data_IF_579926460142
#
_entry.id   IF_579926460142
#
_cell.length_a   1.000
_cell.length_b   1.000
_cell.length_c   1.000
_cell.angle_alpha   90.00
_cell.angle_beta   90.00
_cell.angle_gamma   90.00
#
_symmetry.space_group_name_H-M   'P 1'
#
loop_
_entity.id
_entity.type
_entity.pdbx_description
1 polymer ?
#
# COMPACT_ATOMS: atom_id res chain seq x y z
N UNK A 1 27.35 -60.96 -52.13
CA UNK A 1 27.21 -59.87 -52.15
C UNK A 1 25.35 -58.93 -52.70
N UNK A 2 24.73 -60.11 -52.92
CA UNK A 2 23.65 -59.43 -53.39
C UNK A 2 22.17 -59.79 -52.13
N UNK A 3 22.97 -61.22 -51.28
CA UNK A 3 21.92 -61.41 -50.35
C UNK A 3 22.01 -60.48 -49.12
N UNK A 4 23.65 -59.67 -48.80
CA UNK A 4 23.69 -58.89 -48.06
C UNK A 4 23.15 -57.34 -48.08
N UNK A 5 22.89 -56.95 -49.25
CA UNK A 5 22.37 -56.30 -49.37
C UNK A 5 21.09 -55.87 -49.77
N UNK A 6 19.91 -57.23 -49.86
CA UNK A 6 18.49 -57.22 -49.14
C UNK A 6 18.36 -56.96 -47.77
N UNK A 7 19.26 -57.21 -46.95
CA UNK A 7 18.90 -57.63 -45.79
C UNK A 7 19.23 -56.17 -45.32
N UNK A 8 20.11 -55.31 -45.63
CA UNK A 8 20.62 -54.28 -45.78
C UNK A 8 19.34 -52.97 -45.97
N UNK A 9 18.71 -53.42 -46.71
CA UNK A 9 17.55 -52.96 -47.55
C UNK A 9 16.45 -52.68 -46.58
N UNK A 10 16.34 -54.02 -46.23
CA UNK A 10 15.40 -54.43 -45.09
C UNK A 10 15.31 -53.76 -43.90
N UNK A 11 16.65 -53.47 -43.59
CA UNK A 11 16.52 -52.90 -42.26
C UNK A 11 15.91 -51.32 -42.30
N UNK A 12 17.18 -51.08 -43.58
CA UNK A 12 17.20 -49.17 -43.63
C UNK A 12 15.17 -49.18 -43.69
N UNK A 13 14.68 -50.24 -44.43
CA UNK A 13 13.01 -49.81 -44.54
C UNK A 13 12.16 -49.65 -43.21
N UNK A 14 12.97 -50.90 -42.91
CA UNK A 14 11.97 -50.65 -41.22
C UNK A 14 12.56 -49.45 -40.35
N UNK A 15 13.27 -49.66 -40.02
CA UNK A 15 14.15 -47.93 -39.51
C UNK A 15 13.27 -46.72 -39.83
N UNK A 16 12.98 -46.70 -40.99
CA UNK A 16 12.71 -45.57 -41.98
C UNK A 16 10.98 -45.44 -41.65
N UNK A 17 10.40 -46.57 -42.08
CA UNK A 17 8.59 -46.61 -41.25
C UNK A 17 8.59 -46.42 -39.94
N UNK A 18 9.03 -47.57 -38.90
CA UNK A 18 9.54 -46.50 -37.38
C UNK A 18 9.76 -45.46 -36.99
N UNK A 19 10.27 -44.73 -37.59
CA UNK A 19 10.86 -43.50 -37.16
C UNK A 19 9.40 -42.49 -37.71
N UNK A 20 9.19 -42.74 -39.02
CA UNK A 20 7.94 -42.23 -39.28
C UNK A 20 6.64 -42.17 -38.87
N UNK A 21 6.37 -43.89 -37.92
CA UNK A 21 5.04 -43.86 -37.10
C UNK A 21 5.29 -43.04 -36.11
N UNK A 22 6.49 -43.15 -35.41
CA UNK A 22 6.76 -42.48 -34.38
C UNK A 22 6.68 -40.91 -34.17
N UNK A 23 7.08 -40.35 -35.67
CA UNK A 23 7.16 -38.94 -35.51
C UNK A 23 5.61 -38.45 -35.63
N UNK A 24 4.67 -39.06 -36.68
CA UNK A 24 3.21 -39.10 -36.89
C UNK A 24 2.64 -39.29 -35.21
N UNK A 25 3.06 -40.25 -34.53
CA UNK A 25 2.74 -40.05 -33.03
C UNK A 25 2.96 -39.58 -32.21
N UNK A 26 4.17 -39.02 -31.96
CA UNK A 26 3.86 -37.46 -31.41
C UNK A 26 3.50 -36.29 -31.68
N UNK A 27 3.75 -36.05 -33.19
CA UNK A 27 2.92 -34.74 -33.38
C UNK A 27 1.44 -34.88 -33.52
N UNK A 28 1.04 -35.86 -33.46
CA UNK A 28 -0.51 -36.12 -32.61
C UNK A 28 -1.04 -35.95 -30.99
N UNK A 29 -0.12 -36.63 -30.38
CA UNK A 29 0.15 -36.26 -29.16
C UNK A 29 0.17 -34.88 -28.51
N UNK A 30 1.35 -34.30 -29.16
CA UNK A 30 1.28 -32.66 -28.97
C UNK A 30 0.49 -31.67 -29.27
N UNK A 31 -0.38 -32.17 -30.36
CA UNK A 31 -1.12 -31.57 -30.78
C UNK A 31 -2.78 -31.15 -29.55
N UNK A 32 -2.85 -32.43 -29.69
CA UNK A 32 -4.23 -32.70 -28.15
C UNK A 32 -3.73 -32.16 -26.78
N UNK A 33 -2.22 -32.47 -26.52
CA UNK A 33 -1.91 -31.69 -25.27
C UNK A 33 -1.89 -30.31 -25.27
N UNK A 34 -1.70 -29.85 -26.81
CA UNK A 34 -1.32 -27.90 -26.91
C UNK A 34 -2.98 -27.21 -27.03
N UNK A 35 -4.09 -27.70 -26.94
CA UNK A 35 -5.52 -27.44 -26.67
C UNK A 35 -5.87 -27.34 -25.47
N UNK A 36 -5.70 -28.73 -24.51
CA UNK A 36 -6.19 -28.37 -23.27
C UNK A 36 -4.83 -27.65 -22.32
N UNK A 37 -3.73 -27.38 -22.72
CA UNK A 37 -3.18 -26.58 -22.02
C UNK A 37 -3.07 -24.98 -22.27
N UNK A 38 -3.70 -25.11 -23.49
CA UNK A 38 -4.38 -23.83 -23.94
C UNK A 38 -5.30 -23.08 -23.03
N UNK A 39 -6.37 -23.99 -22.96
CA UNK A 39 -7.29 -23.66 -22.20
C UNK A 39 -7.40 -23.58 -20.71
N UNK A 40 -6.19 -23.98 -19.86
CA UNK A 40 -5.55 -23.55 -19.01
C UNK A 40 -5.04 -22.63 -18.68
N UNK A 41 -3.81 -21.91 -19.63
CA UNK A 41 -3.28 -20.96 -19.74
C UNK A 41 -3.88 -19.98 -19.83
N UNK A 42 -5.22 -19.53 -20.69
CA UNK A 42 -5.99 -18.86 -20.44
C UNK A 42 -6.94 -18.55 -19.45
N UNK A 43 -7.46 -19.59 -18.28
CA UNK A 43 -8.00 -19.43 -17.12
C UNK A 43 -7.00 -18.78 -16.25
N UNK A 44 -5.71 -19.52 -16.35
CA UNK A 44 -4.66 -18.75 -15.29
C UNK A 44 -4.66 -17.23 -15.66
N UNK A 45 -4.25 -16.64 -16.82
CA UNK A 45 -4.43 -15.43 -17.10
C UNK A 45 -5.46 -14.50 -17.02
N UNK A 46 -7.00 -14.84 -17.35
CA UNK A 46 -7.88 -14.32 -16.35
C UNK A 46 -8.08 -14.55 -15.37
N UNK A 47 -7.72 -15.10 -14.34
CA UNK A 47 -7.73 -14.54 -13.14
C UNK A 47 -6.23 -14.45 -12.60
N UNK A 48 -5.58 -14.39 -12.87
CA UNK A 48 -4.26 -13.36 -12.79
C UNK A 48 -4.48 -11.68 -13.26
N UNK A 49 -5.01 -11.43 -14.33
CA UNK A 49 -5.49 -10.12 -14.66
C UNK A 49 -6.63 -9.69 -13.44
N UNK A 50 -7.50 -10.61 -13.05
CA UNK A 50 -8.44 -10.23 -12.38
C UNK A 50 -7.79 -9.56 -11.00
N UNK A 51 -6.76 -10.37 -10.93
CA UNK A 51 -5.68 -10.08 -9.47
C UNK A 51 -5.29 -9.24 -9.18
N UNK A 52 -4.42 -8.74 -10.49
CA UNK A 52 -3.72 -7.84 -10.77
C UNK A 52 -4.68 -6.39 -10.84
N UNK A 53 -5.69 -6.36 -11.17
CA UNK A 53 -6.94 -5.00 -11.26
C UNK A 53 -7.60 -4.51 -10.10
N UNK A 54 -7.52 -5.63 -8.95
CA UNK A 54 -8.23 -5.91 -8.00
C UNK A 54 -6.75 -5.39 -7.19
N UNK A 55 -5.51 -5.36 -7.22
CA UNK A 55 -4.29 -5.52 -6.52
C UNK A 55 -4.24 -3.52 -6.50
N UNK A 56 -4.53 -3.11 -7.61
CA UNK A 56 -4.19 -1.94 -7.75
C UNK A 56 -5.25 -0.99 -7.66
N UNK A 57 -6.30 -1.59 -7.70
CA UNK A 57 -7.59 -0.67 -7.02
C UNK A 57 -7.19 -0.35 -5.46
N UNK A 58 -6.77 -1.88 -4.48
CA UNK A 58 -6.85 -1.65 -3.42
C UNK A 58 -5.18 -1.07 -3.15
N UNK A 59 -3.91 -0.77 -3.98
CA UNK A 59 -2.69 0.12 -3.82
C UNK A 59 -3.59 1.47 -4.02
N UNK A 60 -4.39 1.74 -5.02
CA UNK A 60 -5.18 3.14 -5.34
C UNK A 60 -5.69 3.62 -3.79
N UNK A 61 -6.68 2.94 -3.71
CA UNK A 61 -7.00 3.24 -2.21
C UNK A 61 -6.53 3.45 -0.95
N UNK A 62 -5.66 2.23 -0.77
CA UNK A 62 -4.43 2.57 0.39
C UNK A 62 -3.85 3.83 0.54
N UNK A 63 -2.96 4.28 -1.34
CA UNK A 63 -2.82 5.46 -1.55
C UNK A 63 -3.71 7.17 -1.25
N UNK A 64 -5.28 7.04 -1.83
CA UNK A 64 -5.94 7.59 -1.30
C UNK A 64 -6.38 7.84 0.49
N UNK A 65 -6.29 7.17 1.00
CA UNK A 65 -6.40 6.97 2.57
C UNK A 65 -5.26 7.20 3.13
N UNK A 66 -4.42 7.21 2.64
CA UNK A 66 -2.76 7.48 3.43
C UNK A 66 -2.83 9.22 3.09
N UNK A 67 -2.73 9.82 1.89
CA UNK A 67 -3.12 11.07 1.46
C UNK A 67 -4.22 11.75 2.64
N UNK A 68 -5.54 11.57 2.62
CA UNK A 68 -6.61 11.71 3.32
C UNK A 68 -5.87 12.01 4.65
N UNK A 69 -5.11 11.32 5.28
CA UNK A 69 -4.60 11.09 6.41
C UNK A 69 -3.33 11.94 7.42
N UNK A 70 -2.86 11.80 6.13
CA UNK A 70 -1.53 13.40 6.05
C UNK A 70 -2.03 14.41 5.88
N UNK A 71 -2.95 14.51 5.46
CA UNK A 71 -4.42 16.39 5.18
C UNK A 71 -4.69 16.52 6.35
N UNK A 72 -5.56 15.31 7.18
CA UNK A 72 -6.24 15.61 8.62
C UNK A 72 -4.85 15.59 9.10
N UNK A 73 -3.86 15.17 9.08
CA UNK A 73 -2.95 15.77 10.12
C UNK A 73 -1.95 16.62 10.00
N UNK A 74 -1.70 17.47 8.83
CA UNK A 74 -1.59 18.86 8.51
C UNK A 74 -2.18 19.76 8.60
N UNK A 75 -3.44 19.63 8.30
CA UNK A 75 -4.88 20.59 8.72
C UNK A 75 -4.70 20.93 10.63
N UNK A 76 -4.55 19.65 11.65
CA UNK A 76 -5.36 19.43 12.89
C UNK A 76 -3.50 20.10 13.71
N UNK A 77 -2.48 19.88 12.90
CA UNK A 77 -0.97 20.38 13.10
C UNK A 77 -0.95 21.65 13.35
N UNK A 78 -1.62 22.64 11.85
CA UNK A 78 -2.00 23.99 11.33
C UNK A 78 -2.64 24.70 12.62
N UNK A 79 -3.82 23.90 12.32
CA UNK A 79 -4.72 24.48 13.87
C UNK A 79 -4.25 24.42 15.19
N UNK A 80 -3.47 23.12 15.40
CA UNK A 80 -2.96 23.46 17.12
C UNK A 80 -2.23 24.82 16.86
N UNK A 81 -1.22 24.76 16.00
CA UNK A 81 0.05 25.95 15.75
C UNK A 81 -0.89 27.47 16.25
N UNK A 82 -2.05 27.27 15.45
CA UNK A 82 -2.66 28.45 15.34
C UNK A 82 -3.05 28.83 16.86
N UNK A 83 -3.75 28.06 17.62
CA UNK A 83 -4.34 27.88 19.21
C UNK A 83 -3.10 27.97 19.93
N UNK A 84 -2.20 27.97 19.52
CA UNK A 84 -1.06 27.69 20.69
C UNK A 84 -0.23 29.22 20.06
N UNK A 85 -0.12 29.92 19.30
CA UNK A 85 0.63 31.10 18.97
C UNK A 85 -0.91 32.07 19.81
N UNK A 86 -2.10 32.66 19.63
CA UNK A 86 -3.06 32.66 20.34
C UNK A 86 -3.23 32.40 21.69
N UNK A 87 -2.97 31.29 22.14
CA UNK A 87 -2.32 30.90 23.99
C UNK A 87 -1.23 31.83 24.10
N UNK A 88 -0.28 31.95 23.33
CA UNK A 88 0.96 32.89 24.02
C UNK A 88 0.61 34.13 23.50
N UNK A 89 0.23 34.45 23.10
CA UNK A 89 -0.35 36.15 22.85
C UNK A 89 -1.33 36.31 23.94
N UNK A 90 -2.14 35.69 24.20
CA UNK A 90 -3.25 35.68 25.47
C UNK A 90 -2.77 35.56 26.91
N UNK A 91 -1.85 35.05 27.41
CA UNK A 91 -1.22 34.26 28.81
C UNK A 91 0.15 35.11 28.72
N UNK A 92 -0.26 35.92 29.54
CA UNK A 92 1.04 36.55 30.26
C UNK A 92 1.17 36.18 31.59
N UNK A 93 1.91 35.57 32.09
CA UNK A 93 2.40 34.99 33.85
C UNK A 93 2.31 35.88 34.71
N UNK A 94 1.89 36.22 36.07
CA UNK A 94 2.07 36.48 36.76
C UNK A 94 3.54 36.82 37.45
N UNK A 95 4.05 38.18 38.09
CA UNK A 95 5.24 38.49 37.91
C UNK A 95 5.88 37.16 39.14
N UNK A 96 7.57 36.52 39.11
CA UNK A 96 7.79 35.34 39.79
C UNK A 96 7.05 34.27 39.66
N UNK A 97 6.28 33.77 39.08
CA UNK A 97 5.91 32.44 38.21
C UNK A 97 7.11 31.80 37.33
N UNK A 98 7.89 32.70 36.88
CA UNK A 98 9.00 32.24 36.24
C UNK A 98 9.90 30.72 36.86
N UNK A 99 10.26 31.34 38.39
CA UNK A 99 10.86 30.65 39.39
C UNK A 99 10.02 30.49 40.43
N UNK A 100 9.91 29.16 40.76
CA UNK A 100 8.47 29.01 41.96
C UNK A 100 9.24 29.12 43.22
N UNK A 101 9.02 29.67 44.40
CA UNK A 101 9.74 30.22 45.89
C UNK A 101 9.06 29.13 46.90
N UNK A 102 7.98 28.10 46.66
CA UNK A 102 7.68 27.30 47.05
C UNK A 102 7.01 26.63 46.46
N UNK A 103 6.69 25.60 47.09
CA UNK A 103 5.06 24.38 46.29
C UNK A 103 4.41 25.02 46.88
N UNK A 104 3.59 25.92 47.62
CA UNK A 104 2.62 26.82 47.81
C UNK A 104 2.34 27.76 46.34
N UNK A 105 3.62 28.02 46.67
CA UNK A 105 3.68 29.35 45.17
C UNK A 105 3.34 28.89 43.82
N UNK A 106 4.35 27.37 44.06
CA UNK A 106 4.10 26.59 42.56
C UNK A 106 2.49 26.42 41.95
N UNK A 107 1.68 25.80 43.29
CA UNK A 107 0.14 25.61 43.53
C UNK A 107 -0.14 26.89 42.37
N UNK A 108 -0.38 27.92 43.25
CA UNK A 108 -0.45 29.15 42.84
C UNK A 108 -0.64 29.63 41.26
N UNK A 109 0.76 29.47 40.65
CA UNK A 109 1.43 29.90 39.76
C UNK A 109 0.65 28.71 38.60
N UNK A 110 0.79 27.85 38.89
CA UNK A 110 -0.25 26.84 37.91
C UNK A 110 -2.27 26.76 37.90
N UNK A 111 -2.16 26.76 39.08
CA UNK A 111 -4.12 27.19 39.29
C UNK A 111 -4.39 28.61 38.66
N UNK A 112 -3.55 29.42 38.59
CA UNK A 112 -3.85 30.72 37.69
C UNK A 112 -3.70 30.77 36.34
N UNK A 113 -2.83 29.74 35.63
CA UNK A 113 -2.56 29.74 34.16
C UNK A 113 -3.51 28.31 33.86
N UNK A 114 -4.26 27.60 34.80
CA UNK A 114 -5.44 26.86 34.16
C UNK A 114 -6.49 27.67 34.63
N UNK A 115 -6.70 28.39 34.97
CA UNK A 115 -8.00 29.49 35.31
C UNK A 115 -7.61 30.09 34.17
N UNK A 116 -6.35 30.94 33.28
CA UNK A 116 -6.55 31.85 32.30
C UNK A 116 -6.69 30.85 31.12
N UNK A 117 -6.22 29.32 30.89
CA UNK A 117 -6.64 28.61 30.15
C UNK A 117 -7.82 28.47 30.28
N UNK A 118 -8.65 27.78 30.71
CA UNK A 118 -10.27 27.97 30.78
C UNK A 118 -10.43 29.17 30.11
N UNK A 119 -10.19 30.46 30.54
CA UNK A 119 -11.01 31.86 30.58
C UNK A 119 -10.67 31.85 28.49
N UNK A 120 -9.23 31.48 28.01
CA UNK A 120 -9.10 31.58 26.87
C UNK A 120 -9.89 30.45 25.89
N UNK A 121 -9.98 29.40 26.37
CA UNK A 121 -10.91 28.59 25.29
C UNK A 121 -12.68 28.79 25.29
N UNK A 122 -12.38 29.30 26.30
CA UNK A 122 -13.92 29.98 26.19
C UNK A 122 -14.22 31.18 25.01
N UNK A 123 -13.27 32.15 25.19
CA UNK A 123 -13.47 33.30 23.92
C UNK A 123 -12.61 33.12 22.61
N UNK A 124 -11.73 31.94 22.50
CA UNK A 124 -11.43 31.16 21.30
C UNK A 124 -12.28 30.50 20.79
N UNK A 125 -13.17 29.62 21.34
CA UNK A 125 -14.13 29.07 20.68
C UNK A 125 -15.48 30.12 20.17
N UNK A 126 -15.41 31.11 21.49
CA UNK A 126 -16.18 32.27 20.70
C UNK A 126 -15.95 33.08 19.70
N UNK A 127 -15.00 32.70 18.87
CA UNK A 127 -14.56 33.99 17.53
C UNK A 127 -13.26 35.39 18.30
N UNK A 128 -13.63 35.37 19.56
CA UNK A 128 -12.94 36.36 20.13
C UNK A 128 -11.48 36.81 19.73
N UNK A 129 -10.57 35.61 19.92
CA UNK A 129 -9.15 35.73 19.34
C UNK A 129 -9.17 35.18 18.74
N UNK A 130 -8.03 35.49 17.40
CA UNK A 130 -7.64 35.18 16.27
C UNK A 130 -6.46 35.38 16.13
N UNK A 131 -5.44 34.36 15.77
CA UNK A 131 -3.81 34.31 15.58
C UNK A 131 -3.71 35.03 14.05
N UNK A 132 -3.72 36.26 14.03
CA UNK A 132 -2.93 36.63 13.01
C UNK A 132 -2.30 36.29 12.11
#
# INVERSE_FOLDING_TARGET
MKLVLKIASGVLLAGIITFAVRAAYVSYTVHIATEALREAVTEQQERAAMMQAEREEQARLKKLQQQRAIDAARKKSQEYAKKQRAWNDYYVAPEGCEIYKSDGHMVECINHKMRAKGEFEKVYKAGGISST
#
